data_IF_492265186387
#
_entry.id   IF_492265186387
#
_cell.length_a   1.000
_cell.length_b   1.000
_cell.length_c   1.000
_cell.angle_alpha   90.00
_cell.angle_beta   90.00
_cell.angle_gamma   90.00
#
_symmetry.space_group_name_H-M   'P 1'
#
loop_
_entity.id
_entity.type
_entity.pdbx_description
1 polymer ?
#
# COMPACT_ATOMS: atom_id res chain seq x y z
N UNK A 1 -4.90 24.50 -21.30
CA UNK A 1 -4.52 23.40 -20.28
C UNK A 1 -3.20 22.82 -20.86
N UNK A 2 -2.05 23.26 -20.69
CA UNK A 2 -0.53 23.19 -20.43
C UNK A 2 -1.07 21.21 -20.28
N UNK A 3 -0.46 20.39 -21.40
CA UNK A 3 -0.50 18.62 -20.80
C UNK A 3 0.69 18.79 -19.93
N UNK A 4 0.65 17.75 -19.18
CA UNK A 4 1.54 16.89 -18.79
C UNK A 4 2.77 16.43 -19.14
N UNK A 5 4.21 16.52 -18.39
CA UNK A 5 4.63 15.64 -19.59
C UNK A 5 4.66 14.25 -19.91
N UNK A 6 4.27 13.48 -19.27
CA UNK A 6 3.76 12.23 -19.14
C UNK A 6 2.80 11.65 -20.58
N UNK A 7 2.22 13.28 -20.65
CA UNK A 7 1.06 13.20 -22.02
C UNK A 7 1.49 13.09 -23.15
N UNK A 8 2.94 13.60 -23.63
CA UNK A 8 4.03 13.74 -24.48
C UNK A 8 4.39 12.42 -25.15
N UNK A 9 4.82 11.69 -23.86
CA UNK A 9 5.02 10.40 -23.79
C UNK A 9 4.16 8.88 -24.47
N UNK A 10 2.80 9.57 -23.39
CA UNK A 10 1.96 8.33 -23.70
C UNK A 10 1.40 8.79 -25.83
N UNK A 11 1.27 10.03 -25.98
CA UNK A 11 1.16 10.16 -27.11
C UNK A 11 1.90 9.45 -28.27
N UNK A 12 3.76 9.43 -27.92
CA UNK A 12 4.19 8.85 -28.98
C UNK A 12 4.22 7.21 -28.94
N UNK A 13 4.51 6.87 -27.68
CA UNK A 13 3.66 5.52 -27.52
C UNK A 13 2.61 5.02 -27.96
N UNK A 14 1.41 5.78 -28.56
CA UNK A 14 0.15 5.07 -29.26
C UNK A 14 0.82 5.54 -30.71
N UNK A 15 1.28 6.63 -30.82
CA UNK A 15 1.65 6.51 -32.18
C UNK A 15 2.18 5.66 -32.94
N UNK A 16 3.55 4.99 -32.15
CA UNK A 16 4.17 4.13 -32.56
C UNK A 16 3.21 1.94 -32.74
N UNK A 17 2.87 2.25 -31.43
CA UNK A 17 2.58 0.86 -31.32
C UNK A 17 0.99 0.88 -31.17
N UNK A 18 0.54 1.86 -32.05
CA UNK A 18 -1.29 1.71 -31.54
C UNK A 18 -1.71 2.06 -30.61
N UNK A 19 -3.21 2.30 -30.38
CA UNK A 19 -4.11 1.82 -29.37
C UNK A 19 -3.98 1.56 -28.45
N UNK A 20 -3.20 1.84 -27.06
CA UNK A 20 -2.83 0.94 -25.83
C UNK A 20 -4.29 0.45 -24.92
N UNK A 21 -4.12 -0.27 -24.13
CA UNK A 21 -5.44 -0.71 -23.21
C UNK A 21 -5.28 0.03 -21.86
N UNK A 22 -6.44 0.27 -21.54
CA UNK A 22 -6.67 1.31 -20.18
C UNK A 22 -5.70 0.70 -19.26
N UNK A 23 -5.78 -0.75 -18.95
CA UNK A 23 -4.34 -1.38 -17.88
C UNK A 23 -3.07 -0.64 -18.29
N UNK A 24 -2.66 -0.50 -19.59
CA UNK A 24 -1.46 0.19 -20.06
C UNK A 24 -1.20 1.22 -19.88
N UNK A 25 -2.72 2.12 -19.73
CA UNK A 25 -2.59 3.98 -19.35
C UNK A 25 -2.78 4.32 -18.16
N UNK A 26 -3.17 3.05 -17.07
CA UNK A 26 -3.27 3.23 -15.72
C UNK A 26 -2.17 3.32 -14.98
N UNK A 27 -0.95 1.88 -15.57
CA UNK A 27 0.03 1.42 -15.26
C UNK A 27 0.90 2.82 -15.18
N UNK A 28 1.29 3.17 -16.68
CA UNK A 28 1.99 4.77 -16.71
C UNK A 28 1.65 5.44 -15.66
N UNK A 29 0.02 6.27 -15.77
CA UNK A 29 -0.09 6.90 -15.09
C UNK A 29 0.32 6.55 -13.34
N UNK A 30 0.36 5.98 -12.92
CA UNK A 30 0.54 5.83 -11.44
C UNK A 30 1.57 5.37 -11.21
N UNK A 31 2.77 4.55 -11.85
CA UNK A 31 4.22 3.64 -11.80
C UNK A 31 4.87 4.73 -12.58
N UNK A 32 5.24 5.27 -13.69
CA UNK A 32 5.86 5.74 -14.60
C UNK A 32 7.07 6.34 -13.21
N UNK A 33 8.67 5.92 -14.36
CA UNK A 33 9.53 5.98 -13.05
C UNK A 33 9.34 7.73 -12.83
N UNK A 34 9.49 8.48 -14.06
CA UNK A 34 9.79 9.85 -14.08
C UNK A 34 8.36 10.80 -13.14
N UNK A 35 7.26 9.79 -14.17
CA UNK A 35 6.47 11.21 -14.06
C UNK A 35 4.92 10.26 -13.28
N UNK A 36 5.07 9.61 -12.68
CA UNK A 36 4.07 8.48 -12.42
C UNK A 36 3.34 9.28 -10.64
N UNK A 37 2.28 9.02 -10.72
CA UNK A 37 1.68 9.78 -9.75
C UNK A 37 2.05 8.97 -8.33
N UNK A 38 2.09 8.11 -8.14
CA UNK A 38 3.18 7.40 -6.83
C UNK A 38 4.75 7.75 -6.55
N UNK A 39 5.39 8.16 -7.88
CA UNK A 39 6.72 7.92 -8.13
C UNK A 39 7.35 9.80 -7.31
N UNK A 40 6.22 10.42 -7.91
CA UNK A 40 6.81 11.68 -7.92
C UNK A 40 6.42 12.64 -6.59
N UNK A 41 5.36 12.33 -5.60
CA UNK A 41 4.69 12.80 -4.85
C UNK A 41 4.76 11.95 -3.27
N UNK A 42 3.86 12.59 -2.17
CA UNK A 42 3.62 11.94 -0.88
C UNK A 42 2.06 11.66 -0.89
N UNK A 43 1.34 11.09 -1.72
CA UNK A 43 0.19 11.30 -1.57
C UNK A 43 -0.89 10.92 -0.07
N UNK A 44 -0.48 10.37 1.10
CA UNK A 44 -0.85 10.39 1.77
C UNK A 44 -0.80 11.09 3.14
N UNK A 45 -2.02 11.14 3.42
CA UNK A 45 -2.23 11.71 4.81
C UNK A 45 -3.00 13.48 4.53
N UNK A 46 -3.14 13.87 6.06
CA UNK A 46 -3.67 15.68 5.35
C UNK A 46 -2.84 16.02 5.08
N UNK A 47 -2.03 16.32 4.57
CA UNK A 47 -1.14 17.25 3.51
C UNK A 47 -1.26 16.69 1.94
N UNK A 48 -1.35 15.66 1.89
CA UNK A 48 -1.82 14.48 0.69
C UNK A 48 -3.09 14.26 0.10
N UNK A 49 -2.83 14.17 -1.06
CA UNK A 49 -4.63 13.73 -1.87
C UNK A 49 -5.32 13.31 -1.35
N UNK A 50 -5.06 11.97 -0.86
CA UNK A 50 -6.42 11.59 0.36
C UNK A 50 -5.70 11.02 1.60
N UNK A 51 -6.56 10.47 2.67
CA UNK A 51 -6.17 9.91 4.37
C UNK A 51 -6.63 8.67 3.79
N UNK A 52 -6.27 7.31 4.46
CA UNK A 52 -5.97 6.11 4.88
C UNK A 52 -6.91 5.68 5.70
N UNK A 53 -7.29 4.70 5.75
CA UNK A 53 -7.62 4.50 7.80
C UNK A 53 -7.10 4.19 8.46
N UNK A 54 -5.58 3.37 8.12
CA UNK A 54 -4.18 3.98 8.90
C UNK A 54 -3.94 5.08 10.02
N UNK A 55 -4.61 5.82 8.68
CA UNK A 55 -3.86 7.46 9.22
C UNK A 55 -5.02 8.54 9.79
N UNK A 56 -6.04 7.97 9.92
CA UNK A 56 -7.34 8.12 10.51
C UNK A 56 -7.27 7.86 12.48
N UNK A 57 -7.03 6.66 12.80
CA UNK A 57 -6.99 6.12 14.20
C UNK A 57 -5.92 4.49 13.98
N UNK A 58 -5.43 4.70 15.05
CA UNK A 58 -4.25 3.72 15.70
C UNK A 58 -5.65 2.57 15.74
N UNK A 59 -6.51 2.58 16.20
CA UNK A 59 -7.47 1.48 16.13
C UNK A 59 -7.50 0.48 14.94
N UNK A 60 -7.66 0.96 13.63
CA UNK A 60 -7.43 0.28 12.78
C UNK A 60 -6.50 -0.96 12.32
N UNK A 61 -5.24 -0.35 12.97
CA UNK A 61 -3.88 -1.20 12.69
C UNK A 61 -4.11 -1.87 14.60
N UNK A 62 -4.51 -1.90 15.54
CA UNK A 62 -4.84 -2.19 16.28
C UNK A 62 -5.78 -3.97 16.37
N UNK A 63 -6.66 -3.43 15.77
CA UNK A 63 -7.45 -4.85 15.08
C UNK A 63 -7.26 -5.52 14.37
N UNK A 64 -6.37 -5.28 13.61
CA UNK A 64 -5.82 -6.25 12.73
C UNK A 64 -5.05 -6.74 13.16
N UNK A 65 -3.96 -6.00 13.82
CA UNK A 65 -2.92 -6.74 15.19
C UNK A 65 -3.64 -8.06 15.36
N UNK A 66 -4.93 -8.00 16.31
CA UNK A 66 -5.65 -8.89 17.12
C UNK A 66 -5.77 -10.11 16.22
N UNK A 67 -6.66 -9.52 15.21
CA UNK A 67 -7.18 -10.26 14.06
C UNK A 67 -5.97 -11.39 13.60
N UNK A 68 -5.16 -10.77 13.42
CA UNK A 68 -3.87 -11.67 13.10
C UNK A 68 -3.38 -12.89 14.11
N UNK A 69 -3.45 -12.29 15.08
CA UNK A 69 -3.54 -13.12 16.27
C UNK A 69 -4.74 -14.41 16.32
N UNK A 70 -5.74 -13.94 16.22
CA UNK A 70 -6.56 -15.02 16.37
C UNK A 70 -6.97 -15.58 14.99
N UNK A 71 -6.25 -15.51 14.10
CA UNK A 71 -6.02 -16.01 12.81
C UNK A 71 -5.09 -17.12 12.19
N UNK A 72 -3.66 -16.79 13.63
CA UNK A 72 -2.73 -17.33 13.91
C UNK A 72 -2.59 -18.58 14.78
N UNK A 73 -3.75 -18.30 15.44
CA UNK A 73 -4.21 -19.57 16.67
C UNK A 73 -5.01 -20.17 16.00
N UNK A 74 -5.94 -20.24 14.88
CA UNK A 74 -7.04 -20.95 14.25
C UNK A 74 -6.16 -21.89 13.44
N UNK A 75 -5.14 -21.49 12.80
CA UNK A 75 -4.23 -22.43 12.17
C UNK A 75 -3.30 -23.38 12.67
N UNK A 76 -3.51 -23.45 13.74
CA UNK A 76 -2.36 -24.33 14.96
C UNK A 76 -1.25 -23.59 15.42
N UNK A 77 -1.30 -21.96 15.32
CA UNK A 77 0.01 -21.72 15.71
C UNK A 77 1.17 -21.86 14.75
N UNK A 78 1.35 -21.29 13.52
CA UNK A 78 2.74 -22.17 13.25
C UNK A 78 4.02 -21.22 12.77
N UNK A 79 4.95 -22.13 12.94
CA UNK A 79 6.19 -21.14 13.40
C UNK A 79 7.10 -21.99 12.36
N UNK A 80 7.44 -21.22 10.99
CA UNK A 80 7.65 -19.65 11.81
C UNK A 80 6.09 -19.64 10.28
N UNK A 81 5.70 -18.59 10.65
CA UNK A 81 4.91 -17.56 9.25
C UNK A 81 5.20 -15.94 8.74
N UNK A 82 4.66 -15.42 8.12
CA UNK A 82 4.36 -14.73 7.48
C UNK A 82 3.50 -13.67 7.25
N UNK A 83 3.86 -12.30 7.83
CA UNK A 83 2.66 -11.47 8.20
C UNK A 83 3.24 -10.56 6.61
N UNK A 84 2.15 -10.62 5.92
CA UNK A 84 2.40 -9.56 4.17
C UNK A 84 1.77 -8.38 4.61
N UNK A 85 2.31 -6.86 3.84
CA UNK A 85 1.16 -6.38 4.00
C UNK A 85 1.54 -5.79 2.36
N UNK A 86 0.94 -5.40 0.99
CA UNK A 86 0.88 -5.24 0.06
C UNK A 86 0.85 -3.99 -0.02
N UNK A 87 1.89 -3.07 0.01
CA UNK A 87 1.73 -1.39 -0.70
C UNK A 87 1.47 -0.57 0.92
N UNK A 88 2.19 -0.69 1.83
CA UNK A 88 2.60 -0.23 3.23
C UNK A 88 2.25 0.65 3.48
N UNK A 89 2.01 1.73 2.60
CA UNK A 89 2.12 3.08 2.35
C UNK A 89 3.21 3.78 3.61
N UNK A 90 2.85 4.16 4.64
CA UNK A 90 3.84 4.93 5.16
C UNK A 90 4.44 4.05 6.08
N UNK A 91 3.95 2.53 6.62
CA UNK A 91 3.76 1.37 7.46
C UNK A 91 3.16 1.74 8.75
N UNK A 92 2.60 2.56 8.95
CA UNK A 92 1.36 2.98 9.99
C UNK A 92 0.05 1.49 10.52
N UNK A 93 -0.04 1.30 9.39
CA UNK A 93 -0.55 0.00 9.64
C UNK A 93 0.29 -1.15 10.17
N UNK A 94 0.79 -1.30 9.70
CA UNK A 94 2.24 -2.49 10.44
C UNK A 94 2.13 -2.05 11.89
N UNK A 95 3.15 -1.05 12.38
CA UNK A 95 3.66 -0.65 13.27
C UNK A 95 2.50 -0.70 14.24
N UNK A 96 1.22 0.07 14.05
CA UNK A 96 0.20 -0.28 15.32
C UNK A 96 -0.43 -1.96 15.15
N UNK A 97 -0.26 -2.95 13.86
CA UNK A 97 -0.67 -4.11 14.30
C UNK A 97 0.42 -4.83 14.99
N UNK A 98 1.96 -4.82 14.78
CA UNK A 98 2.79 -5.31 15.43
C UNK A 98 2.99 -4.92 17.00
N UNK A 99 2.48 -3.64 16.94
CA UNK A 99 2.37 -3.08 18.60
C UNK A 99 1.38 -3.68 19.59
N UNK A 100 0.44 -3.95 18.66
CA UNK A 100 -0.65 -4.59 19.54
C UNK A 100 -0.66 -6.10 19.53
N UNK A 101 0.57 -6.74 18.64
CA UNK A 101 0.60 -8.26 18.93
C UNK A 101 1.68 -8.36 19.95
N UNK A 102 2.59 -7.47 20.28
CA UNK A 102 3.10 -7.54 21.56
C UNK A 102 2.79 -7.31 22.37
N UNK A 103 1.54 -6.64 22.67
CA UNK A 103 0.75 -6.75 24.32
C UNK A 103 -0.03 -7.76 24.40
N UNK A 104 -1.02 -7.93 23.20
CA UNK A 104 -1.95 -9.00 23.34
C UNK A 104 -1.47 -10.94 23.21
N UNK A 105 -0.62 -10.59 22.19
CA UNK A 105 0.01 -12.19 21.76
C UNK A 105 1.50 -12.18 21.65
N UNK A 106 2.16 -12.36 22.49
CA UNK A 106 3.83 -12.11 21.86
C UNK A 106 4.14 -13.09 21.54
N UNK A 107 3.65 -14.47 21.67
CA UNK A 107 4.01 -15.73 21.30
C UNK A 107 3.84 -15.53 20.01
N UNK A 108 2.58 -15.13 19.21
CA UNK A 108 2.25 -14.55 17.62
C UNK A 108 3.27 -14.00 17.22
N UNK A 109 3.72 -12.89 17.62
CA UNK A 109 4.89 -12.13 17.57
C UNK A 109 5.97 -12.54 17.26
N UNK A 110 6.79 -13.54 18.02
CA UNK A 110 7.50 -13.98 17.89
C UNK A 110 8.01 -15.92 17.10
N UNK A 111 6.91 -16.11 16.74
CA UNK A 111 7.15 -17.64 15.52
C UNK A 111 7.04 -17.12 14.38
#
# INVERSE_FOLDING_TARGET
>A
MSGTPLLGELRRLIAVEGPITIERYMALCLGHPVHGYYRTRDPLGAAGDFTTAPEISQIFGELLGLWTAEVWHGLGRPAPFRLVELGPGRGTLMADALRALKAAAPDCLAA
#
